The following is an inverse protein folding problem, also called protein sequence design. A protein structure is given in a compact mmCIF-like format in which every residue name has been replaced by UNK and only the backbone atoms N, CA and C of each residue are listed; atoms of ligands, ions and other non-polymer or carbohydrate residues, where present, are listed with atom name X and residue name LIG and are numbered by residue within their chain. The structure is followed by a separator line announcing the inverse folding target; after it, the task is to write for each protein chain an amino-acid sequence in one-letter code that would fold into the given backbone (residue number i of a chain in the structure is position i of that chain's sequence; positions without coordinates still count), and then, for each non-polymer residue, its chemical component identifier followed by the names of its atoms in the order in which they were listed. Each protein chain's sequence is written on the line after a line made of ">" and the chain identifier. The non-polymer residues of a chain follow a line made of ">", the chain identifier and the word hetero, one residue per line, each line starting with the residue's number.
data_IF_848216226579
#
_entry.id   IF_848216226579
#
_cell.length_a   1.000
_cell.length_b   1.000
_cell.length_c   1.000
_cell.angle_alpha   90.00
_cell.angle_beta   90.00
_cell.angle_gamma   90.00
#
_symmetry.space_group_name_H-M   'P 1'
#
loop_
_entity.id
_entity.type
_entity.pdbx_description
1 polymer ?
#
# COMPACT_ATOMS: atom_id res chain seq x y z
N UNK A 1 17.03 28.70 -8.62
CA UNK A 1 17.17 28.00 -8.48
C UNK A 1 16.65 26.83 -9.43
N UNK A 2 16.66 26.12 -10.48
CA UNK A 2 15.84 25.22 -10.76
C UNK A 2 15.19 24.00 -9.61
N UNK A 3 14.49 23.66 -9.66
CA UNK A 3 13.76 22.42 -8.72
C UNK A 3 14.24 20.66 -9.63
N UNK A 4 14.42 20.26 -8.49
CA UNK A 4 14.93 19.05 -8.77
C UNK A 4 14.42 18.00 -10.26
N UNK A 5 14.45 16.89 -10.17
CA UNK A 5 14.01 16.24 -11.34
C UNK A 5 12.75 15.18 -10.13
N UNK A 6 13.11 14.83 -8.62
CA UNK A 6 12.07 14.41 -8.04
C UNK A 6 11.48 14.97 -7.56
N UNK A 7 11.57 16.31 -6.98
CA UNK A 7 10.33 17.51 -7.05
C UNK A 7 9.68 17.50 -8.11
N UNK A 8 9.56 18.11 -9.43
CA UNK A 8 8.99 17.75 -10.44
C UNK A 8 7.99 16.66 -10.76
N UNK A 9 8.56 15.81 -10.50
CA UNK A 9 7.87 14.09 -10.35
C UNK A 9 6.81 14.07 -9.22
N UNK A 10 7.22 14.59 -7.93
CA UNK A 10 6.66 14.43 -6.95
C UNK A 10 5.18 15.32 -7.01
N UNK A 11 5.40 16.80 -7.61
CA UNK A 11 4.76 17.94 -7.96
C UNK A 11 3.41 17.30 -8.80
N UNK A 12 3.90 16.96 -10.09
CA UNK A 12 3.02 15.87 -11.19
C UNK A 12 2.18 15.17 -10.29
N UNK A 13 2.49 14.19 -9.53
CA UNK A 13 1.77 13.06 -9.30
C UNK A 13 0.64 13.62 -7.63
N UNK A 14 1.36 14.85 -6.80
CA UNK A 14 0.57 15.25 -6.57
C UNK A 14 -0.90 15.82 -6.95
N UNK A 15 -0.76 16.34 -8.33
CA UNK A 15 -1.43 17.08 -9.35
C UNK A 15 -2.36 16.03 -9.64
N UNK A 16 -1.91 14.72 -9.71
CA UNK A 16 -2.95 13.58 -10.42
C UNK A 16 -3.83 12.98 -9.14
N UNK A 17 -3.10 12.71 -7.74
CA UNK A 17 -3.82 12.94 -6.63
C UNK A 17 -5.01 12.84 -6.29
N UNK A 18 -4.96 14.82 -6.09
CA UNK A 18 -5.83 15.80 -6.11
C UNK A 18 -7.15 15.47 -7.03
N UNK A 19 -6.45 14.53 -8.23
CA UNK A 19 -7.72 14.46 -9.41
C UNK A 19 -8.17 12.99 -9.05
N UNK A 20 -7.56 12.30 -8.06
CA UNK A 20 -8.17 10.84 -7.65
C UNK A 20 -7.15 10.22 -8.70
N UNK A 21 -6.63 10.51 -9.61
CA UNK A 21 -5.77 9.47 -10.32
C UNK A 21 -4.25 8.95 -9.39
N UNK A 22 -4.91 8.18 -8.56
CA UNK A 22 -3.68 7.32 -8.06
C UNK A 22 -2.89 6.20 -8.75
N UNK A 23 -3.73 5.77 -9.87
CA UNK A 23 -2.92 4.92 -10.90
C UNK A 23 -1.72 5.38 -11.51
N UNK A 24 -1.88 6.63 -12.38
CA UNK A 24 -1.19 7.42 -13.51
C UNK A 24 0.05 8.61 -11.88
N UNK A 25 -0.40 8.53 -10.83
CA UNK A 25 0.67 9.12 -9.59
C UNK A 25 1.50 7.96 -9.59
N UNK A 26 1.20 6.57 -9.14
CA UNK A 26 1.85 5.83 -8.80
C UNK A 26 3.69 5.76 -8.99
N UNK A 27 3.98 5.78 -10.53
CA UNK A 27 4.75 5.33 -11.49
C UNK A 27 5.53 6.78 -11.48
N UNK A 28 5.64 7.98 -10.79
CA UNK A 28 5.57 8.92 -11.02
C UNK A 28 6.33 9.05 -9.61
N UNK A 29 5.54 8.88 -8.92
CA UNK A 29 6.36 8.67 -6.89
C UNK A 29 7.49 7.73 -7.29
N UNK A 30 7.27 6.40 -7.33
CA UNK A 30 8.43 5.26 -7.51
C UNK A 30 9.52 6.15 -8.15
N UNK A 31 9.62 6.45 -9.20
CA UNK A 31 10.64 7.31 -9.97
C UNK A 31 11.13 8.50 -8.70
N UNK A 32 10.40 9.23 -8.11
CA UNK A 32 10.87 10.85 -7.64
C UNK A 32 11.56 9.91 -5.74
N UNK A 33 11.41 9.00 -5.84
CA UNK A 33 11.06 7.98 -4.21
C UNK A 33 13.02 7.43 -4.66
N UNK A 34 12.92 7.04 -5.42
CA UNK A 34 14.34 6.79 -5.91
C UNK A 34 15.23 7.62 -6.39
N UNK A 35 15.10 8.08 -7.07
CA UNK A 35 15.82 9.46 -7.37
C UNK A 35 16.35 10.75 -6.27
N UNK A 36 15.50 10.44 -5.48
CA UNK A 36 15.54 11.38 -3.98
C UNK A 36 16.36 10.44 -3.28
N UNK A 37 16.91 9.26 -3.21
CA UNK A 37 17.71 8.17 -2.51
C UNK A 37 16.61 7.69 -1.15
N UNK A 38 15.75 7.64 -1.72
CA UNK A 38 14.37 7.55 -0.53
C UNK A 38 13.69 8.15 0.21
N UNK A 39 13.52 9.36 0.09
CA UNK A 39 13.05 10.22 0.50
C UNK A 39 12.17 10.16 1.69
N UNK A 40 11.97 10.90 2.94
CA UNK A 40 10.58 10.43 3.62
C UNK A 40 9.53 10.86 3.16
N UNK A 41 9.17 12.34 3.04
CA UNK A 41 8.19 13.29 2.09
C UNK A 41 7.38 12.37 0.94
N UNK A 42 8.48 12.37 0.05
CA UNK A 42 8.25 11.71 -1.39
C UNK A 42 7.60 9.72 -0.80
N UNK A 43 7.97 9.01 0.27
CA UNK A 43 7.67 8.25 0.79
C UNK A 43 6.50 7.88 1.27
N UNK A 44 5.95 9.00 1.98
CA UNK A 44 4.54 9.27 2.53
C UNK A 44 3.59 9.38 1.45
N UNK A 45 3.73 9.76 0.12
CA UNK A 45 3.29 10.15 -0.97
C UNK A 45 3.27 8.83 -1.26
N UNK A 46 4.32 8.12 -1.43
CA UNK A 46 4.05 7.09 -2.41
C UNK A 46 3.12 6.06 -1.39
N UNK A 47 3.26 6.01 0.27
CA UNK A 47 2.24 4.84 0.57
C UNK A 47 1.16 5.16 0.57
N UNK A 48 0.64 6.75 0.54
CA UNK A 48 -0.34 7.07 0.50
C UNK A 48 -1.55 6.73 -0.52
N UNK A 49 -0.44 6.87 -2.07
CA UNK A 49 -1.06 6.46 -3.10
C UNK A 49 -1.07 5.13 -3.34
N UNK A 50 0.04 3.81 -2.78
CA UNK A 50 -0.44 2.38 -2.62
C UNK A 50 -1.74 2.21 -1.35
N UNK A 51 -1.83 2.82 -0.73
CA UNK A 51 -3.06 2.84 0.07
C UNK A 51 -4.75 2.89 -0.73
N UNK A 52 -4.76 4.05 -1.43
CA UNK A 52 -5.80 4.43 -2.03
C UNK A 52 -5.62 3.67 -3.78
N UNK A 53 -4.48 2.35 -4.10
CA UNK A 53 -5.04 1.84 -4.94
C UNK A 53 -5.09 0.50 -4.50
N UNK A 54 -5.83 0.35 -2.90
CA UNK A 54 -5.85 -1.28 -2.29
C UNK A 54 -4.57 -1.76 -2.22
N UNK A 55 -3.13 -1.33 -1.95
CA UNK A 55 -1.76 -2.31 -1.81
C UNK A 55 -1.30 -1.68 -0.65
N UNK A 56 -2.30 -2.49 0.47
CA UNK A 56 -1.54 -2.18 1.73
C UNK A 56 -0.20 -2.36 2.15
N UNK A 57 -0.09 -3.65 1.32
CA UNK A 57 1.27 -4.62 1.78
C UNK A 57 2.33 -3.89 1.23
N UNK A 58 2.46 -2.96 0.29
CA UNK A 58 3.61 -2.05 -0.73
C UNK A 58 3.64 -1.14 0.09
N UNK A 59 2.49 -0.10 0.35
CA UNK A 59 2.69 1.03 1.67
C UNK A 59 3.25 0.76 2.60
N UNK A 60 2.98 -0.56 3.32
CA UNK A 60 3.39 -0.84 4.50
C UNK A 60 5.32 -0.88 4.22
N UNK A 61 5.63 -1.15 3.67
CA UNK A 61 7.06 -1.73 2.93
C UNK A 61 7.35 -0.48 2.78
N UNK A 62 7.10 0.37 2.10
CA UNK A 62 7.19 2.05 2.29
C UNK A 62 7.36 2.67 3.65
N UNK A 63 6.98 2.65 3.84
CA UNK A 63 6.54 3.76 5.38
C UNK A 63 7.73 2.77 6.38
N UNK A 64 7.75 1.42 6.32
CA UNK A 64 9.05 1.12 6.98
C UNK A 64 10.30 1.47 6.70
N UNK A 65 10.64 2.01 5.44
CA UNK A 65 12.02 2.82 5.42
C UNK A 65 11.94 4.32 5.83
N UNK A 66 11.13 5.10 6.48
CA UNK A 66 10.96 5.78 6.95
C UNK A 66 11.68 6.32 8.57
N UNK A 67 12.47 7.16 8.10
CA UNK A 67 13.54 6.90 9.28
C UNK A 67 12.24 7.50 11.38
N UNK A 68 13.00 6.96 11.96
CA UNK A 68 12.13 7.21 13.10
C UNK A 68 11.83 8.97 13.36
N UNK A 69 12.69 9.73 13.19
CA UNK A 69 12.29 11.45 13.04
C UNK A 69 11.27 12.08 12.21
N UNK A 70 11.17 10.73 11.48
CA UNK A 70 10.43 11.58 10.25
C UNK A 70 9.28 10.78 10.52
N UNK A 71 8.78 9.90 11.69
CA UNK A 71 7.23 9.20 11.81
C UNK A 71 5.93 10.43 12.69
N UNK A 72 6.16 11.19 11.94
CA UNK A 72 4.84 12.11 12.93
C UNK A 72 3.95 12.35 12.18
N UNK A 73 2.46 12.78 12.56
CA UNK A 73 0.90 12.70 13.05
C UNK A 73 0.85 11.73 11.38
N UNK A 74 1.37 12.57 10.70
CA UNK A 74 0.87 11.94 8.37
C UNK A 74 1.34 10.28 8.59
N UNK A 75 2.64 10.11 9.25
CA UNK A 75 3.07 8.92 9.10
C UNK A 75 2.02 7.69 10.10
N UNK A 76 1.75 8.19 11.08
CA UNK A 76 0.78 7.96 12.16
C UNK A 76 -0.49 7.65 11.46
N UNK A 77 -0.66 8.00 10.58
CA UNK A 77 -2.59 8.05 10.04
C UNK A 77 -2.11 7.29 8.28
N UNK A 78 -1.18 7.07 7.91
CA UNK A 78 -1.32 6.01 7.09
C UNK A 78 -1.00 4.52 7.93
N UNK A 79 -0.19 4.49 8.61
CA UNK A 79 0.02 3.28 9.55
C UNK A 79 -1.44 2.88 10.46
N UNK A 80 -2.33 3.18 10.76
CA UNK A 80 -3.75 3.28 10.94
C UNK A 80 -4.57 2.66 9.66
N UNK A 81 -4.58 3.83 8.93
CA UNK A 81 -5.22 3.14 7.54
C UNK A 81 -5.47 1.55 7.17
N UNK A 82 -4.07 1.66 7.41
CA UNK A 82 -3.62 0.54 6.54
C UNK A 82 -3.47 -0.59 7.72
N UNK A 83 -3.67 -0.46 8.71
CA UNK A 83 -4.16 -1.54 10.09
C UNK A 83 -5.49 -1.92 9.94
N UNK A 84 -6.34 -1.01 9.81
CA UNK A 84 -8.12 -1.26 9.32
C UNK A 84 -8.12 -1.29 7.50
N UNK A 85 -7.60 -1.53 6.82
CA UNK A 85 -7.65 -2.00 6.00
C UNK A 85 -7.13 -3.62 6.26
N UNK A 86 -6.25 -4.02 6.93
CA UNK A 86 -6.31 -5.48 7.40
C UNK A 86 -6.88 -6.17 7.72
N UNK A 87 -7.50 -5.40 8.84
CA UNK A 87 -8.20 -5.84 9.53
C UNK A 87 -9.40 -6.00 9.09
N UNK A 88 -9.74 -5.02 8.28
CA UNK A 88 -11.36 -5.16 6.98
C UNK A 88 -10.86 -6.57 6.08
N UNK A 89 -9.56 -7.11 6.09
CA UNK A 89 -9.25 -8.16 4.86
C UNK A 89 -9.51 -9.49 5.69
N UNK A 90 -9.46 -9.41 7.34
CA UNK A 90 -9.08 -9.95 7.89
C UNK A 90 -10.34 -11.02 8.61
N UNK A 91 -11.23 -11.33 7.76
CA UNK A 91 -13.01 -11.30 8.81
C UNK A 91 -12.41 -12.76 9.35
N UNK A 92 -13.41 -13.28 10.40
CA UNK A 92 -13.61 -14.36 11.10
C UNK A 92 -13.57 -15.55 10.12
N UNK A 93 -14.27 -15.92 8.75
CA UNK A 93 -14.29 -16.41 8.12
C UNK A 93 -13.24 -16.57 7.47
N UNK A 94 -12.46 -15.95 6.81
CA UNK A 94 -10.80 -15.95 5.91
C UNK A 94 -10.00 -16.47 6.87
N UNK A 95 -9.98 -15.96 8.63
CA UNK A 95 -9.72 -16.69 9.63
C UNK A 95 -9.60 -18.45 9.92
N UNK A 96 -11.02 -18.90 9.74
CA UNK A 96 -11.31 -19.98 10.09
C UNK A 96 -10.48 -20.91 8.39
N UNK A 97 -10.84 -20.28 7.96
CA UNK A 97 -9.77 -20.94 6.31
C UNK A 97 -9.10 -21.01 6.26
N UNK A 98 -8.37 -20.86 6.77
CA UNK A 98 -6.59 -20.42 6.91
C UNK A 98 -6.31 -21.51 8.13
N UNK A 99 -7.38 -21.60 8.93
CA UNK A 99 -7.06 -22.26 10.02
C UNK A 99 -7.04 -24.15 9.53
N UNK A 100 -8.39 -23.99 8.73
CA UNK A 100 -8.68 -25.34 7.87
C UNK A 100 -7.45 -25.68 6.92
N UNK A 101 -6.88 -24.84 6.21
CA UNK A 101 -5.86 -24.86 5.23
C UNK A 101 -4.67 -25.77 5.76
N UNK A 102 -4.41 -24.64 6.93
CA UNK A 102 -3.01 -25.02 7.81
C UNK A 102 -3.10 -26.97 8.10
N UNK A 103 -4.33 -27.10 8.88
CA UNK A 103 -4.41 -28.37 9.36
C UNK A 103 -4.53 -29.15 8.23
N UNK A 104 -5.26 -29.16 6.73
CA UNK A 104 -5.21 -29.88 5.39
C UNK A 104 -4.79 -29.30 4.73
N UNK A 105 -3.21 -29.44 4.33
CA UNK A 105 -2.53 -28.47 3.44
C UNK A 105 -2.34 -28.95 1.69
N UNK A 106 -2.91 -30.19 1.90
CA UNK A 106 -3.01 -31.12 0.91
C UNK A 106 -4.48 -31.07 -0.04
N UNK A 107 -5.50 -30.32 0.95
CA UNK A 107 -6.79 -30.07 0.34
C UNK A 107 -7.08 -28.98 -0.90
N UNK A 108 -6.63 -29.09 -1.86
CA UNK A 108 -6.60 -28.16 -3.13
C UNK A 108 -8.03 -27.37 -3.10
N UNK A 109 -9.07 -28.05 -2.67
CA UNK A 109 -10.45 -27.26 -2.43
C UNK A 109 -10.16 -26.11 -1.63
N UNK A 110 -10.00 -26.65 -0.37
CA UNK A 110 -9.61 -25.75 0.91
C UNK A 110 -8.68 -23.55 0.78
N UNK A 111 -7.37 -24.26 -0.09
CA UNK A 111 -6.56 -23.39 -0.89
C UNK A 111 -7.16 -22.78 -1.72
N UNK A 112 -7.91 -23.57 -2.31
CA UNK A 112 -9.04 -22.60 -3.84
C UNK A 112 -9.88 -21.63 -3.35
N UNK A 113 -10.82 -22.22 -2.13
CA UNK A 113 -11.82 -21.58 -1.92
C UNK A 113 -11.22 -20.03 -1.24
N UNK A 114 -10.08 -20.57 -0.02
CA UNK A 114 -9.25 -19.50 1.16
C UNK A 114 -8.48 -18.28 -0.30
N UNK A 115 -8.26 -18.81 -1.26
CA UNK A 115 -7.58 -17.76 -2.80
C UNK A 115 -8.94 -16.94 -2.95
N UNK A 116 -9.68 -17.54 -3.11
CA UNK A 116 -11.16 -16.52 -4.01
C UNK A 116 -11.69 -15.69 -2.70
N UNK A 117 -11.53 -16.01 -1.41
CA UNK A 117 -11.60 -14.57 -0.29
C UNK A 117 -10.85 -13.85 -0.76
N UNK A 118 -9.88 -14.41 -0.79
CA UNK A 118 -8.48 -13.32 -0.53
C UNK A 118 -8.05 -12.58 -1.54
N UNK A 119 -9.49 -12.95 -3.38
CA UNK A 119 -9.13 -11.76 -4.08
C UNK A 119 -9.75 -10.90 -3.75
N UNK A 120 -8.79 -9.56 -4.39
CA UNK A 120 -9.73 -8.40 -4.47
C UNK A 120 -11.12 -8.12 -5.37
N UNK A 121 -12.19 -7.91 -4.87
CA UNK A 121 -13.73 -7.86 -5.16
C UNK A 121 -14.06 -7.75 -7.03
N UNK A 122 -13.14 -7.40 -7.88
CA UNK A 122 -13.29 -7.45 -9.36
C UNK A 122 -13.60 -9.24 -10.22
N UNK A 123 -13.45 -10.27 -9.04
CA UNK A 123 -13.46 -11.23 -9.28
C UNK A 123 -14.76 -12.00 -9.28
N UNK A 124 -15.46 -10.99 -9.04
CA UNK A 124 -17.60 -11.21 -8.76
C UNK A 124 -18.04 -10.25 -9.86
#
# INVERSE_FOLDING_TARGET
>A
MLPREEELKAQQAMQLMQEGNYTDALPLLKDAWQLSNQNGEIGLLLAETLIALNRSEDAEAVLKTIPLQDQDTRYQGLVAQIELLKQAADTPEIQQLQQQVAENPEDAALATQLALQLAPGWAQ
#
